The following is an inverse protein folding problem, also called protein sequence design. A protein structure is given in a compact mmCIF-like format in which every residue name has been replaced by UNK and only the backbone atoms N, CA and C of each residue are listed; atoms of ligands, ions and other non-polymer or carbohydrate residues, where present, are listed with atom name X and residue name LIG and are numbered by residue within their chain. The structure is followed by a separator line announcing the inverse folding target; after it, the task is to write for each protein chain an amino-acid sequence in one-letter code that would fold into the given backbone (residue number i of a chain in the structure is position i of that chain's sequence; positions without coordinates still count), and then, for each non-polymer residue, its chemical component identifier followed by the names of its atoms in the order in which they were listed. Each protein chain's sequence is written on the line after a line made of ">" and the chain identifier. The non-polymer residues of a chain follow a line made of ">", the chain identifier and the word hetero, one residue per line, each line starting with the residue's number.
data_IF_393916752821
#
_entry.id   IF_393916752821
#
_cell.length_a   1.000
_cell.length_b   1.000
_cell.length_c   1.000
_cell.angle_alpha   90.00
_cell.angle_beta   90.00
_cell.angle_gamma   90.00
#
_symmetry.space_group_name_H-M   'P 1'
#
loop_
_entity.id
_entity.type
_entity.pdbx_description
1 polymer ?
#
# COMPACT_ATOMS: atom_id res chain seq x y z
N UNK A 1 0.42 36.29 6.14
CA UNK A 1 1.44 35.34 6.31
C UNK A 1 1.14 34.39 7.55
N UNK A 2 -0.08 34.18 8.37
CA UNK A 2 -0.24 33.78 9.99
C UNK A 2 -0.47 32.28 9.42
N UNK A 3 -0.44 31.46 8.31
CA UNK A 3 -1.32 30.69 7.95
C UNK A 3 0.29 29.22 7.68
N UNK A 4 1.20 29.06 7.55
CA UNK A 4 2.42 29.13 6.93
C UNK A 4 2.59 28.13 8.89
N UNK A 5 2.22 28.40 9.63
CA UNK A 5 3.06 27.79 11.18
C UNK A 5 1.62 26.59 11.31
N UNK A 6 0.79 26.74 11.08
CA UNK A 6 -0.64 25.83 11.37
C UNK A 6 -0.39 24.72 10.58
N UNK A 7 0.72 24.49 9.42
CA UNK A 7 0.86 23.07 8.17
C UNK A 7 2.28 22.96 8.97
N UNK A 8 2.88 23.66 9.71
CA UNK A 8 4.11 23.00 9.81
C UNK A 8 4.17 21.87 10.72
N UNK A 9 3.71 22.18 11.72
CA UNK A 9 3.36 20.58 12.49
C UNK A 9 2.82 19.45 12.42
N UNK A 10 1.66 19.47 11.45
CA UNK A 10 1.17 17.95 10.73
C UNK A 10 2.20 18.01 9.55
N UNK A 11 2.86 18.27 9.00
CA UNK A 11 4.19 18.36 7.95
C UNK A 11 4.71 17.49 8.47
N UNK A 12 5.54 18.39 9.71
CA UNK A 12 6.59 17.87 10.61
C UNK A 12 6.21 15.89 11.46
N UNK A 13 5.55 16.05 11.81
CA UNK A 13 4.68 14.86 11.99
C UNK A 13 4.94 13.61 11.15
N UNK A 14 4.29 14.07 10.20
CA UNK A 14 4.11 12.86 8.80
C UNK A 14 5.80 12.96 8.54
N UNK A 15 6.69 14.30 8.53
CA UNK A 15 7.93 13.54 8.03
C UNK A 15 8.69 12.85 8.48
N UNK A 16 8.53 13.21 10.15
CA UNK A 16 8.98 12.27 11.35
C UNK A 16 8.23 10.17 11.32
N UNK A 17 7.21 10.58 11.18
CA UNK A 17 6.61 9.01 10.93
C UNK A 17 7.62 8.49 9.98
N UNK A 18 7.41 9.20 8.35
CA UNK A 18 8.18 8.66 7.36
C UNK A 18 9.65 8.59 7.65
N UNK A 19 10.38 9.38 8.25
CA UNK A 19 11.56 9.01 8.25
C UNK A 19 12.06 8.04 9.43
N UNK A 20 11.37 7.86 10.49
CA UNK A 20 11.74 6.94 11.85
C UNK A 20 11.10 5.33 10.91
N UNK A 21 10.33 5.66 10.13
CA UNK A 21 9.73 4.29 9.63
C UNK A 21 10.87 3.88 8.70
N UNK A 22 10.85 4.52 7.31
CA UNK A 22 11.90 3.96 6.44
C UNK A 22 13.90 4.15 7.21
N UNK A 23 13.61 4.33 8.15
CA UNK A 23 15.12 4.09 8.80
C UNK A 23 15.33 2.36 9.70
N UNK A 24 13.91 2.56 9.61
CA UNK A 24 13.99 0.93 10.62
C UNK A 24 13.66 0.41 9.42
N UNK A 25 13.24 0.44 8.29
CA UNK A 25 13.17 -1.03 7.20
C UNK A 25 14.28 -1.38 6.28
N UNK A 26 15.52 -0.34 6.69
CA UNK A 26 16.77 -0.77 5.76
C UNK A 26 17.05 -2.19 6.48
N UNK A 27 16.83 -3.05 5.33
CA UNK A 27 17.65 -4.17 5.83
C UNK A 27 17.17 -5.26 4.62
N UNK A 28 17.77 -6.32 4.67
CA UNK A 28 17.27 -8.12 4.29
C UNK A 28 16.35 -8.51 4.93
N UNK A 29 15.35 -9.41 4.26
CA UNK A 29 14.07 -9.51 5.27
C UNK A 29 14.19 -10.99 4.86
N UNK A 30 13.98 -11.76 5.51
CA UNK A 30 13.74 -13.71 5.72
C UNK A 30 12.62 -13.46 4.61
N UNK A 31 12.07 -13.80 3.84
CA UNK A 31 10.59 -13.96 2.91
C UNK A 31 10.32 -14.83 3.41
N UNK A 32 8.67 -15.06 4.60
CA UNK A 32 7.96 -15.64 5.18
C UNK A 32 6.48 -15.85 4.16
N UNK A 33 6.58 -16.75 3.48
CA UNK A 33 5.22 -16.75 2.59
C UNK A 33 3.88 -17.01 3.03
N UNK A 34 3.97 -17.33 4.01
CA UNK A 34 2.71 -17.36 5.23
C UNK A 34 2.40 -16.16 5.45
N UNK A 35 2.99 -15.09 5.53
CA UNK A 35 2.91 -13.69 6.02
C UNK A 35 2.22 -12.94 5.01
N UNK A 36 2.95 -13.12 3.69
CA UNK A 36 2.38 -12.45 2.44
C UNK A 36 1.47 -13.21 1.68
N UNK A 37 0.88 -14.17 1.95
CA UNK A 37 -0.68 -14.94 1.82
C UNK A 37 -1.48 -14.70 2.21
N UNK A 38 -1.47 -14.48 3.40
CA UNK A 38 -2.25 -13.61 4.61
C UNK A 38 -2.25 -12.07 4.49
N UNK A 39 -1.36 -11.23 3.93
CA UNK A 39 -1.65 -10.00 3.37
C UNK A 39 -2.31 -10.09 2.49
N UNK A 40 -2.11 -10.58 1.60
CA UNK A 40 -2.90 -10.56 0.17
C UNK A 40 -4.11 -11.09 0.20
N UNK A 41 -4.31 -12.17 0.82
CA UNK A 41 -5.71 -12.74 0.84
C UNK A 41 -6.66 -11.60 1.70
N UNK A 42 -6.22 -10.88 2.78
CA UNK A 42 -6.73 -9.53 3.69
C UNK A 42 -7.17 -8.51 3.01
N UNK A 43 -5.90 -8.15 1.77
CA UNK A 43 -5.94 -6.68 1.13
C UNK A 43 -7.22 -7.73 0.22
N UNK A 44 -7.22 -7.82 -0.41
CA UNK A 44 -8.71 -9.22 -1.47
C UNK A 44 -9.84 -8.86 -0.77
N UNK A 45 -9.67 -9.38 0.40
CA UNK A 45 -11.12 -9.33 0.79
C UNK A 45 -11.15 -8.03 0.85
N UNK A 46 -10.42 -6.79 1.74
CA UNK A 46 -11.12 -5.74 2.06
C UNK A 46 -11.60 -4.89 0.16
N UNK A 47 -10.32 -5.29 -0.76
CA UNK A 47 -10.98 -4.36 -1.77
C UNK A 47 -12.19 -5.44 -2.05
N UNK A 48 -13.14 -6.58 -2.17
CA UNK A 48 -14.04 -7.08 -2.61
C UNK A 48 -14.93 -6.52 -1.56
N UNK A 49 -15.10 -6.26 -0.70
CA UNK A 49 -15.77 -5.30 0.66
C UNK A 49 -16.00 -4.43 0.04
N UNK A 50 -15.06 -3.25 -0.10
CA UNK A 50 -15.09 -1.58 -0.69
C UNK A 50 -15.58 -1.79 -1.93
N UNK A 51 -15.51 -2.70 -3.08
CA UNK A 51 -16.36 -2.57 -4.36
C UNK A 51 -17.74 -3.23 -4.10
N UNK A 52 -18.34 -3.89 -2.98
CA UNK A 52 -19.80 -4.38 -3.20
C UNK A 52 -20.10 -3.07 -2.93
N UNK A 53 -19.55 -2.26 -1.85
CA UNK A 53 -20.47 -1.13 -0.76
C UNK A 53 -20.40 0.27 -2.15
N UNK A 54 -19.02 -0.08 -3.10
CA UNK A 54 -19.48 0.89 -4.27
C UNK A 54 -19.94 0.79 -4.85
N UNK A 55 -21.04 -0.27 -5.59
CA UNK A 55 -21.64 -0.79 -6.12
C UNK A 55 -23.31 0.21 -6.30
N UNK A 56 -23.44 0.65 -4.89
CA UNK A 56 -24.54 1.95 -5.18
C UNK A 56 -24.42 3.13 -5.41
N UNK A 57 -23.14 3.37 -5.89
CA UNK A 57 -22.62 4.97 -6.16
C UNK A 57 -22.03 4.75 -7.79
N UNK A 58 -22.30 5.01 -8.87
CA UNK A 58 -21.74 5.13 -10.22
C UNK A 58 -20.44 5.73 -10.54
N UNK A 59 -20.47 6.94 -9.89
CA UNK A 59 -19.23 7.69 -9.49
C UNK A 59 -17.82 6.83 -9.13
N UNK A 60 -18.06 6.10 -8.13
CA UNK A 60 -16.71 5.67 -7.65
C UNK A 60 -16.26 4.77 -8.48
N UNK A 61 -16.63 4.20 -9.63
CA UNK A 61 -15.99 3.05 -10.69
C UNK A 61 -14.95 4.23 -11.08
N UNK A 62 -14.98 5.64 -11.57
CA UNK A 62 -13.90 6.33 -12.19
C UNK A 62 -12.48 6.25 -11.05
N UNK A 63 -13.22 6.52 -9.61
CA UNK A 63 -12.38 6.55 -8.39
C UNK A 63 -11.27 5.14 -8.57
N UNK A 64 -12.34 3.74 -8.74
CA UNK A 64 -11.86 2.89 -8.67
C UNK A 64 -10.89 2.34 -9.71
N UNK A 65 -10.81 2.41 -11.06
CA UNK A 65 -10.64 2.04 -12.22
C UNK A 65 -8.84 3.09 -11.93
N UNK A 66 -9.41 4.16 -11.92
CA UNK A 66 -7.72 5.39 -11.38
C UNK A 66 -7.23 5.09 -10.51
N UNK A 67 -7.52 4.55 -9.29
CA UNK A 67 -6.95 3.87 -8.12
C UNK A 67 -6.24 2.54 -8.63
N UNK A 68 -6.81 1.78 -9.29
CA UNK A 68 -6.41 0.37 -9.65
C UNK A 68 -5.15 0.74 -10.64
N UNK A 69 -5.74 1.17 -11.64
CA UNK A 69 -4.74 1.76 -12.63
C UNK A 69 -3.51 2.71 -11.98
N UNK A 70 -3.58 3.43 -11.16
CA UNK A 70 -2.35 3.77 -10.35
C UNK A 70 -1.25 3.00 -9.97
N UNK A 71 -2.28 1.89 -8.57
CA UNK A 71 -1.99 1.28 -8.09
C UNK A 71 -0.89 0.35 -8.75
N UNK A 72 -1.71 -0.25 -9.95
CA UNK A 72 -0.74 -1.48 -10.91
C UNK A 72 0.91 -0.48 -11.47
N UNK A 73 0.70 0.62 -12.04
CA UNK A 73 1.81 1.00 -12.27
C UNK A 73 2.95 1.47 -11.35
N UNK A 74 2.43 1.63 -10.29
CA UNK A 74 3.26 1.58 -8.69
C UNK A 74 4.05 0.08 -8.41
N UNK A 75 3.13 -0.36 -8.75
CA UNK A 75 3.46 -2.37 -8.36
C UNK A 75 4.35 -2.98 -9.81
N UNK A 76 4.34 -2.14 -10.34
CA UNK A 76 5.21 -2.34 -11.55
C UNK A 76 6.23 -2.02 -11.12
N UNK A 77 6.84 -0.59 -10.91
CA UNK A 77 7.79 0.02 -10.65
C UNK A 77 8.37 -0.55 -9.50
N UNK A 78 7.49 -0.88 -8.44
CA UNK A 78 8.10 -1.54 -7.35
C UNK A 78 8.78 -3.10 -7.76
N UNK A 79 8.50 -3.71 -8.31
CA UNK A 79 8.80 -4.72 -9.06
C UNK A 79 10.13 -5.04 -9.96
N UNK A 80 10.39 -3.88 -9.99
CA UNK A 80 12.00 -3.42 -10.62
C UNK A 80 12.88 -3.30 -10.38
N UNK A 81 13.14 -2.81 -9.03
CA UNK A 81 13.60 -1.87 -8.16
C UNK A 81 13.70 -3.14 -7.14
N UNK A 82 13.33 -4.89 -7.49
CA UNK A 82 13.42 -5.66 -6.27
C UNK A 82 14.48 -6.35 -6.08
N UNK A 83 15.29 -6.78 -5.68
CA UNK A 83 16.65 -7.78 -5.61
C UNK A 83 16.30 -8.81 -4.32
N UNK A 84 16.74 -10.00 -5.01
CA UNK A 84 16.86 -11.01 -4.24
C UNK A 84 18.22 -11.24 -4.26
N UNK A 85 18.36 -12.13 -2.31
CA UNK A 85 19.78 -12.39 -2.22
C UNK A 85 19.47 -13.88 -1.67
N UNK A 86 20.03 -15.32 -2.02
CA UNK A 86 20.21 -16.24 -1.48
C UNK A 86 21.38 -16.08 -0.56
N UNK A 87 20.79 -16.54 0.52
CA UNK A 87 21.81 -16.77 1.69
C UNK A 87 21.81 -18.52 2.17
N UNK A 88 22.36 -18.66 3.33
CA UNK A 88 22.71 -20.26 3.61
C UNK A 88 21.45 -20.56 4.65
N UNK A 89 20.43 -20.22 4.94
CA UNK A 89 19.33 -20.01 5.93
C UNK A 89 18.15 -19.78 4.96
N UNK A 90 17.94 -19.14 3.62
CA UNK A 90 16.97 -19.12 3.03
C UNK A 90 16.91 -17.77 1.90
N UNK A 91 16.05 -17.59 1.08
CA UNK A 91 15.77 -16.54 0.62
C UNK A 91 15.36 -14.82 1.01
N UNK A 92 16.36 -14.70 0.93
CA UNK A 92 16.29 -12.96 1.44
C UNK A 92 15.91 -12.02 0.36
N UNK A 93 14.66 -10.89 0.42
CA UNK A 93 14.48 -10.19 -0.36
C UNK A 93 14.77 -9.04 0.35
N UNK A 94 15.54 -8.06 -0.51
CA UNK A 94 15.49 -6.75 0.01
C UNK A 94 14.88 -6.09 -0.32
N UNK A 95 13.33 -5.55 0.55
CA UNK A 95 12.27 -5.02 0.07
C UNK A 95 12.72 -3.61 -0.35
N UNK A 96 12.41 -2.75 -1.45
CA UNK A 96 12.95 -1.93 -1.37
C UNK A 96 12.22 -0.76 -0.71
N UNK A 97 12.60 0.19 0.16
CA UNK A 97 11.94 1.22 0.74
C UNK A 97 11.03 2.10 0.11
N UNK A 98 10.94 2.10 -0.95
CA UNK A 98 9.78 2.41 -1.64
C UNK A 98 8.52 1.94 -1.53
N UNK A 99 8.49 0.80 -1.10
CA UNK A 99 6.84 0.29 -0.77
C UNK A 99 6.45 0.12 0.46
N UNK A 100 7.24 0.57 1.08
CA UNK A 100 6.71 1.07 2.95
C UNK A 100 6.65 2.84 2.12
N UNK A 101 7.24 3.88 1.26
CA UNK A 101 7.27 4.99 1.44
C UNK A 101 5.98 5.19 0.05
N UNK A 102 5.20 4.52 -0.74
CA UNK A 102 4.62 4.87 -1.42
C UNK A 102 3.17 4.43 -0.48
N UNK A 103 3.09 3.65 0.26
CA UNK A 103 2.07 3.71 1.14
C UNK A 103 1.62 4.49 2.25
N UNK A 104 2.77 4.99 2.46
CA UNK A 104 2.85 5.95 3.35
C UNK A 104 2.75 7.05 3.10
N UNK A 105 3.05 7.67 1.87
CA UNK A 105 2.67 8.96 1.24
C UNK A 105 1.41 8.75 0.35
N UNK A 106 0.40 7.90 0.27
CA UNK A 106 -0.78 7.78 0.11
C UNK A 106 -1.59 7.80 1.02
N UNK A 107 -1.09 7.54 2.38
CA UNK A 107 -1.94 7.60 3.71
C UNK A 107 -1.58 8.91 4.18
N UNK A 108 -0.12 9.03 3.98
CA UNK A 108 -0.46 10.52 4.26
C UNK A 108 -0.78 12.14 3.80
N UNK A 109 -0.91 12.10 2.41
CA UNK A 109 -1.37 12.39 1.49
C UNK A 109 -2.98 12.70 1.68
N UNK A 110 -3.63 11.46 1.78
CA UNK A 110 -5.54 11.39 2.40
C UNK A 110 -5.21 12.07 3.26
N UNK A 111 -4.48 11.98 4.13
CA UNK A 111 -4.49 12.52 5.83
C UNK A 111 -4.61 13.89 5.61
N UNK A 112 -3.50 14.62 5.10
CA UNK A 112 -3.45 15.97 4.35
C UNK A 112 -4.37 16.50 3.68
N UNK A 113 -4.70 15.89 2.49
CA UNK A 113 -6.32 16.09 1.62
C UNK A 113 -7.44 16.35 2.82
N UNK A 114 -7.62 15.69 3.76
CA UNK A 114 -8.77 15.29 4.86
C UNK A 114 -8.86 16.32 5.56
N UNK A 115 -7.71 16.89 6.08
CA UNK A 115 -7.67 17.98 6.57
C UNK A 115 -7.89 19.45 6.35
N UNK A 116 -7.39 19.18 5.17
CA UNK A 116 -7.71 20.67 4.15
C UNK A 116 -8.80 20.69 3.68
N UNK A 117 -9.89 19.34 3.58
CA UNK A 117 -10.88 19.49 2.53
C UNK A 117 -12.19 19.93 4.21
N UNK A 118 -11.62 19.73 5.51
CA UNK A 118 -12.51 19.90 6.74
C UNK A 118 -12.17 21.00 7.25
N UNK A 119 -11.32 21.97 7.04
CA UNK A 119 -10.51 23.55 6.73
C UNK A 119 -11.05 24.12 6.09
N UNK A 120 -11.49 23.67 4.72
CA UNK A 120 -12.10 24.60 3.58
C UNK A 120 -13.78 24.65 3.77
N UNK A 121 -14.25 22.99 4.52
CA UNK A 121 -15.82 22.95 4.69
C UNK A 121 -16.13 23.91 5.72
N UNK A 122 -15.69 24.76 6.19
CA UNK A 122 -15.85 25.62 7.77
C UNK A 122 -16.73 26.66 7.17
N UNK A 123 -16.78 26.81 5.87
CA UNK A 123 -17.50 27.61 4.78
C UNK A 123 -18.78 27.54 4.33
N UNK A 124 -19.36 26.54 4.65
CA UNK A 124 -20.90 26.26 3.99
C UNK A 124 -21.13 24.41 4.52
N UNK A 125 -22.37 23.81 4.93
CA UNK A 125 -23.24 23.02 5.03
C UNK A 125 -22.50 22.17 4.12
N UNK A 126 -22.20 21.33 4.92
CA UNK A 126 -22.16 19.87 5.12
C UNK A 126 -21.99 19.34 6.79
N UNK A 127 -23.52 19.04 6.90
CA UNK A 127 -23.28 17.98 8.65
C UNK A 127 -22.94 16.28 8.81
N UNK A 128 -21.62 16.53 8.62
CA UNK A 128 -20.86 15.44 8.56
C UNK A 128 -20.43 15.37 9.92
N UNK A 129 -21.27 13.96 10.02
CA UNK A 129 -20.62 13.26 11.63
C UNK A 129 -19.45 12.71 11.86
N UNK A 130 -18.04 12.99 12.36
CA UNK A 130 -17.01 12.53 12.45
C UNK A 130 -17.29 10.96 13.00
N UNK A 131 -18.24 10.70 13.60
CA UNK A 131 -17.76 9.32 14.63
C UNK A 131 -19.08 8.68 13.41
N UNK A 132 -19.59 8.63 12.31
CA UNK A 132 -19.84 7.78 11.57
C UNK A 132 -19.00 6.87 10.89
N UNK A 133 -18.65 5.59 11.04
CA UNK A 133 -17.68 4.57 9.87
C UNK A 133 -18.54 4.97 8.67
N UNK A 134 -19.25 4.85 8.35
CA UNK A 134 -20.29 4.96 7.23
C UNK A 134 -19.98 6.20 6.03
N UNK A 135 -19.29 7.45 6.70
CA UNK A 135 -19.15 8.33 5.83
C UNK A 135 -17.85 8.23 5.11
N UNK A 136 -16.92 7.57 5.66
CA UNK A 136 -15.99 7.34 4.95
C UNK A 136 -16.27 6.52 3.77
N UNK A 137 -16.41 5.69 3.44
CA UNK A 137 -16.93 4.55 2.11
C UNK A 137 -17.80 5.35 0.98
N UNK A 138 -18.55 6.26 1.79
CA UNK A 138 -18.78 7.48 0.56
C UNK A 138 -18.24 8.08 0.22
N UNK A 139 -16.80 8.71 0.30
CA UNK A 139 -15.93 9.90 -0.30
C UNK A 139 -15.56 8.91 -1.45
N UNK A 140 -15.60 9.32 -2.93
CA UNK A 140 -15.20 8.79 -3.87
C UNK A 140 -13.46 8.82 -3.57
N UNK A 141 -12.92 9.32 -3.44
CA UNK A 141 -11.95 10.49 -3.10
C UNK A 141 -10.49 9.24 -1.98
N UNK A 142 -11.31 8.53 -1.37
CA UNK A 142 -10.69 7.35 -0.22
C UNK A 142 -11.11 5.83 -0.85
N UNK A 143 -12.10 5.85 -1.59
CA UNK A 143 -11.93 4.61 -2.09
C UNK A 143 -11.30 4.66 -3.36
N UNK A 144 -10.99 5.28 -4.09
CA UNK A 144 -9.80 5.31 -5.13
C UNK A 144 -8.55 5.16 -4.52
N UNK A 145 -8.28 6.00 -3.40
CA UNK A 145 -7.21 5.76 -3.04
C UNK A 145 -6.47 4.15 -2.04
N UNK A 146 -7.96 3.74 -1.62
CA UNK A 146 -7.95 2.09 -1.54
C UNK A 146 -7.30 1.28 -1.79
N UNK A 147 -8.33 1.56 -3.55
CA UNK A 147 -8.09 0.80 -4.72
C UNK A 147 -6.14 1.05 -5.00
N UNK A 148 -5.55 2.06 -4.99
CA UNK A 148 -4.29 2.20 -5.45
C UNK A 148 -3.65 1.50 -3.99
N UNK A 149 -3.58 1.52 -2.83
CA UNK A 149 -3.12 0.41 -2.25
C UNK A 149 -3.25 -1.20 -2.22
N UNK A 150 -4.47 -0.95 -2.79
CA UNK A 150 -4.89 -2.59 -2.86
C UNK A 150 -3.91 -3.03 -4.31
N UNK A 151 -4.70 -2.82 -5.01
CA UNK A 151 -3.83 -2.95 -6.08
C UNK A 151 -2.52 -2.71 -6.29
N UNK A 152 -1.85 -2.01 -5.62
CA UNK A 152 -0.40 -1.88 -5.61
C UNK A 152 0.49 -3.37 -4.75
N UNK A 153 -0.28 -3.53 -3.77
CA UNK A 153 -0.14 -5.08 -2.66
C UNK A 153 -0.37 -6.24 -3.16
N UNK A 154 -1.36 -6.15 -4.41
CA UNK A 154 -1.74 -7.72 -5.03
C UNK A 154 -1.19 -7.70 -5.78
N UNK A 155 -0.43 -6.71 -6.85
CA UNK A 155 0.49 -6.74 -7.54
C UNK A 155 2.09 -7.40 -7.45
N UNK A 156 2.47 -6.82 -5.88
CA UNK A 156 3.85 -7.04 -5.63
C UNK A 156 4.11 -8.28 -4.64
N UNK A 157 3.24 -8.27 -3.94
CA UNK A 157 2.87 -9.44 -2.95
C UNK A 157 2.74 -11.07 -3.98
N UNK A 158 1.58 -10.76 -4.89
CA UNK A 158 1.79 -11.84 -5.56
C UNK A 158 2.89 -12.03 -6.77
N UNK A 159 3.64 -11.14 -7.24
CA UNK A 159 4.81 -11.33 -8.00
C UNK A 159 5.67 -11.65 -6.95
N UNK A 160 6.35 -11.04 -5.59
CA UNK A 160 6.90 -11.92 -4.44
C UNK A 160 6.60 -13.80 -4.14
N UNK A 161 5.29 -13.48 -3.85
CA UNK A 161 5.28 -15.10 -4.12
C UNK A 161 5.34 -16.52 -5.22
N UNK A 162 5.70 -15.72 -6.46
CA UNK A 162 5.68 -16.33 -8.00
C UNK A 162 7.18 -16.33 -7.94
N UNK A 163 8.14 -15.66 -7.40
CA UNK A 163 9.65 -15.26 -7.33
C UNK A 163 9.99 -16.23 -6.58
N UNK A 164 9.62 -16.49 -5.25
CA UNK A 164 9.96 -17.69 -4.03
C UNK A 164 9.84 -18.59 -4.89
N UNK A 165 8.72 -19.32 -5.64
CA UNK A 165 7.73 -20.57 -5.74
C UNK A 165 8.89 -20.84 -7.13
N UNK A 166 9.57 -19.89 -7.81
CA UNK A 166 10.26 -20.19 -9.14
C UNK A 166 11.81 -20.71 -8.13
N UNK A 167 12.09 -19.89 -7.40
CA UNK A 167 13.40 -19.89 -6.40
C UNK A 167 13.65 -21.06 -6.00
N UNK A 168 12.28 -22.19 -5.21
CA UNK A 168 12.34 -23.07 -4.59
C UNK A 168 12.63 -24.16 -5.27
N UNK A 169 11.44 -24.06 -6.45
CA UNK A 169 11.61 -25.14 -7.56
C UNK A 169 12.93 -25.24 -8.46
N UNK A 170 13.69 -24.19 -8.59
CA UNK A 170 15.21 -24.29 -9.11
C UNK A 170 16.10 -24.74 -8.32
N UNK A 171 16.49 -24.11 -6.72
CA UNK A 171 16.86 -24.91 -5.87
C UNK A 171 16.56 -26.78 -5.67
N UNK A 172 15.62 -27.40 -5.91
CA UNK A 172 15.16 -28.21 -5.54
C UNK A 172 16.03 -29.67 -6.80
N UNK A 173 15.87 -29.25 -8.01
CA UNK A 173 16.57 -29.97 -9.03
C UNK A 173 17.85 -29.89 -8.78
N UNK A 174 18.32 -29.24 -8.35
CA UNK A 174 20.30 -29.24 -8.40
C UNK A 174 20.42 -30.13 -7.08
N UNK A 175 20.29 -30.21 -5.94
CA UNK A 175 20.24 -30.86 -5.37
C UNK A 175 19.95 -32.96 -5.50
N UNK A 176 19.21 -33.15 -6.28
CA UNK A 176 18.78 -34.50 -6.44
C UNK A 176 19.76 -34.71 -8.09
N UNK A 177 20.20 -34.02 -8.46
CA UNK A 177 21.04 -34.64 -9.54
C UNK A 177 22.64 -35.09 -9.19
N UNK A 178 22.90 -34.42 -7.60
CA UNK A 178 24.09 -34.74 -7.51
C UNK A 178 24.34 -36.14 -6.45
N UNK A 179 23.86 -37.11 -6.71
CA UNK A 179 24.11 -38.27 -5.93
C UNK A 179 25.37 -38.35 -5.92
N UNK A 180 26.15 -38.20 -4.47
CA UNK A 180 27.46 -38.52 -4.27
C UNK A 180 28.01 -40.23 -4.27
#
# INVERSE_FOLDING_TARGET
>A
MQNISHYAIPIALVALIVYRRSKRSIGFQKLRPGRLKFRLVVFGLIGLLILSVGFMHPIHFIAYALGLGAGLLLGREAIRHTRFEQRVDGWYARTHIWVELTVLALFLGRIAYRIIAMMTTSAGTTTMNPNDPMQMTRDPWTAGIFFVIISYYMLYYGYLLREERKLEKAAVPAEVENPA
#
